data_IF_046355432359
#
_entry.id   IF_046355432359
#
_cell.length_a   1.000
_cell.length_b   1.000
_cell.length_c   1.000
_cell.angle_alpha   90.00
_cell.angle_beta   90.00
_cell.angle_gamma   90.00
#
_symmetry.space_group_name_H-M   'P 1'
#
loop_
_entity.id
_entity.type
_entity.pdbx_description
1 polymer ?
#
# COMPACT_ATOMS: atom_id res chain seq x y z
N UNK A 1 13.39 18.40 39.33
CA UNK A 1 13.29 17.26 38.10
C UNK A 1 11.50 17.42 37.36
N UNK A 2 11.94 18.22 35.93
CA UNK A 2 10.42 17.80 35.96
C UNK A 2 10.10 17.07 34.92
N UNK A 3 8.78 16.19 35.25
CA UNK A 3 8.92 14.76 34.73
C UNK A 3 8.26 15.21 32.92
N UNK A 4 8.61 15.39 31.82
CA UNK A 4 8.29 15.48 30.59
C UNK A 4 7.23 14.38 30.40
N UNK A 5 6.19 14.87 30.81
CA UNK A 5 4.48 14.07 30.34
C UNK A 5 4.67 13.88 29.15
N UNK A 6 4.88 12.58 28.71
CA UNK A 6 4.74 12.19 27.03
C UNK A 6 3.16 12.32 26.64
N UNK A 7 3.27 13.81 26.37
CA UNK A 7 1.58 13.98 25.79
C UNK A 7 1.27 13.24 25.28
N UNK A 8 0.37 12.51 25.04
CA UNK A 8 -1.11 11.15 24.55
C UNK A 8 -1.65 12.14 23.83
N UNK A 9 -1.40 12.70 22.65
CA UNK A 9 -1.91 13.01 21.57
C UNK A 9 -3.11 12.21 21.47
N UNK A 10 -4.22 13.68 22.13
CA UNK A 10 -6.08 13.26 21.65
C UNK A 10 -6.60 12.21 20.48
N UNK A 11 -7.34 11.01 20.48
CA UNK A 11 -7.89 10.95 19.39
C UNK A 11 -8.44 11.61 19.04
N UNK A 12 -8.53 11.99 17.15
CA UNK A 12 -9.94 12.88 16.86
C UNK A 12 -10.78 12.49 16.60
N UNK A 13 -12.14 12.53 16.54
CA UNK A 13 -13.17 11.89 16.01
C UNK A 13 -12.88 11.01 14.73
N UNK A 14 -13.81 9.80 14.58
CA UNK A 14 -13.62 9.10 13.47
C UNK A 14 -14.65 9.00 12.44
N UNK A 15 -14.13 9.07 11.12
CA UNK A 15 -15.63 9.32 10.41
C UNK A 15 -16.06 7.60 9.90
N UNK A 16 -17.26 7.33 10.69
CA UNK A 16 -17.57 6.06 10.20
C UNK A 16 -17.73 5.37 9.02
N UNK A 17 -18.26 6.35 8.38
CA UNK A 17 -18.49 6.42 7.06
C UNK A 17 -17.70 5.63 5.91
N UNK A 18 -16.43 6.50 6.13
CA UNK A 18 -15.21 6.22 5.48
C UNK A 18 -14.14 4.90 6.19
N UNK A 19 -14.79 4.32 7.46
CA UNK A 19 -14.30 3.11 7.58
C UNK A 19 -15.33 2.08 7.20
N UNK A 20 -16.72 2.44 6.78
CA UNK A 20 -17.79 1.36 6.09
C UNK A 20 -16.98 1.10 4.79
N UNK A 21 -16.88 2.71 4.09
CA UNK A 21 -16.49 2.64 2.79
C UNK A 21 -14.59 2.22 2.51
N UNK A 22 -13.85 2.01 3.38
CA UNK A 22 -13.05 1.27 3.30
C UNK A 22 -13.05 -0.47 3.21
N UNK A 23 -14.60 -0.85 3.85
CA UNK A 23 -14.28 -1.92 4.14
C UNK A 23 -15.15 -2.56 2.87
N UNK A 24 -15.97 -2.03 2.48
CA UNK A 24 -16.53 -1.87 1.11
C UNK A 24 -15.00 -2.75 -0.28
N UNK A 25 -14.73 -1.04 0.00
CA UNK A 25 -13.18 -1.09 -0.93
C UNK A 25 -12.88 -2.44 -0.89
N UNK A 26 -12.04 -3.02 0.13
CA UNK A 26 -11.58 -4.01 0.66
C UNK A 26 -12.20 -5.38 0.18
N UNK A 27 -13.39 -5.49 0.16
CA UNK A 27 -13.86 -6.82 -0.68
C UNK A 27 -14.21 -6.61 -2.10
N UNK A 28 -14.23 -5.20 -2.65
CA UNK A 28 -14.03 -5.28 -3.68
C UNK A 28 -12.78 -5.81 -4.93
N UNK A 29 -11.50 -5.47 -3.86
CA UNK A 29 -9.95 -5.52 -4.30
C UNK A 29 -9.86 -7.20 -3.91
N UNK A 30 -10.41 -8.09 -3.19
CA UNK A 30 -10.34 -9.19 -3.11
C UNK A 30 -11.24 -9.72 -4.10
N UNK A 31 -12.28 -9.34 -4.14
CA UNK A 31 -13.58 -10.19 -5.30
C UNK A 31 -12.39 -9.86 -6.91
N UNK A 32 -12.13 -8.62 -6.78
CA UNK A 32 -11.28 -8.38 -8.39
C UNK A 32 -10.21 -9.32 -8.30
N UNK A 33 -9.10 -9.66 -7.19
CA UNK A 33 -8.09 -10.62 -7.66
C UNK A 33 -8.92 -12.25 -7.58
N UNK A 34 -9.65 -12.46 -6.65
CA UNK A 34 -10.18 -13.93 -6.87
C UNK A 34 -11.01 -14.12 -8.42
N UNK A 35 -11.40 -13.24 -9.30
CA UNK A 35 -12.65 -13.42 -10.33
C UNK A 35 -11.34 -13.43 -11.37
N UNK A 36 -10.29 -12.41 -11.17
CA UNK A 36 -8.88 -12.48 -12.09
C UNK A 36 -8.60 -13.76 -12.29
N UNK A 37 -8.19 -14.82 -11.32
CA UNK A 37 -7.57 -16.03 -11.51
C UNK A 37 -8.40 -16.66 -12.36
N UNK A 38 -9.95 -16.49 -12.27
CA UNK A 38 -10.60 -17.78 -13.18
C UNK A 38 -10.71 -16.95 -14.68
N UNK A 39 -10.77 -15.53 -14.92
CA UNK A 39 -11.18 -14.59 -16.54
C UNK A 39 -9.64 -15.35 -17.45
N UNK A 40 -10.29 -15.74 -18.09
CA UNK A 40 -9.70 -15.62 -19.53
C UNK A 40 -9.07 -14.77 -19.94
N UNK A 41 -8.75 -13.56 -19.13
CA UNK A 41 -8.35 -12.50 -19.72
C UNK A 41 -8.61 -10.94 -19.37
N UNK A 42 -8.03 -10.16 -19.31
CA UNK A 42 -8.61 -8.75 -18.47
C UNK A 42 -10.16 -8.26 -19.23
N UNK A 43 -10.70 -8.88 -20.88
CA UNK A 43 -11.57 -8.30 -21.49
C UNK A 43 -12.89 -9.36 -21.11
N UNK A 44 -12.23 -10.32 -20.38
CA UNK A 44 -12.98 -11.37 -19.56
C UNK A 44 -13.44 -11.32 -17.79
N UNK A 45 -12.97 -10.52 -17.47
CA UNK A 45 -13.21 -9.74 -16.02
C UNK A 45 -14.49 -9.54 -16.05
N UNK A 46 -15.32 -10.14 -14.89
CA UNK A 46 -16.29 -9.83 -14.21
C UNK A 46 -16.33 -8.46 -13.75
N UNK A 47 -15.26 -8.29 -12.72
CA UNK A 47 -15.01 -7.20 -12.26
C UNK A 47 -13.82 -6.12 -12.23
N UNK A 48 -14.34 -5.74 -14.18
CA UNK A 48 -13.20 -4.83 -14.87
C UNK A 48 -12.59 -3.95 -14.06
N UNK A 49 -13.25 -2.99 -12.89
CA UNK A 49 -11.88 -1.96 -12.66
C UNK A 49 -12.35 -1.99 -11.27
N UNK A 50 -12.01 -3.42 -10.15
CA UNK A 50 -11.83 -3.39 -9.44
C UNK A 50 -11.10 -2.61 -8.68
N UNK A 51 -9.70 -2.17 -9.08
CA UNK A 51 -8.53 -1.63 -9.44
C UNK A 51 -8.50 -0.53 -8.93
N UNK A 52 -9.64 0.26 -9.34
CA UNK A 52 -9.96 1.22 -8.62
C UNK A 52 -10.11 1.57 -7.08
N UNK A 53 -10.53 0.47 -6.50
CA UNK A 53 -11.06 0.26 -5.10
C UNK A 53 -8.97 0.94 -4.54
N UNK A 54 -8.17 0.50 -5.15
CA UNK A 54 -6.84 0.78 -4.59
C UNK A 54 -6.81 2.78 -4.55
N UNK A 55 -6.96 3.20 -5.88
CA UNK A 55 -7.40 4.58 -6.22
C UNK A 55 -7.87 5.09 -5.14
N UNK A 56 -8.91 4.16 -4.49
CA UNK A 56 -9.97 5.20 -3.41
C UNK A 56 -8.87 5.14 -2.13
N UNK A 57 -8.26 4.06 -2.15
CA UNK A 57 -7.54 3.91 -0.73
C UNK A 57 -6.31 5.05 -0.52
N UNK A 58 -5.59 5.07 -1.63
CA UNK A 58 -4.69 5.95 -1.41
C UNK A 58 -5.25 7.51 -1.15
N UNK A 59 -6.44 7.68 -2.14
CA UNK A 59 -7.14 9.47 -1.75
C UNK A 59 -7.44 9.39 0.16
N UNK A 60 -7.62 8.18 0.11
CA UNK A 60 -8.54 7.85 1.71
C UNK A 60 -7.64 8.21 2.71
N UNK A 61 -6.54 7.62 2.59
CA UNK A 61 -5.05 7.25 3.23
C UNK A 61 -4.50 8.77 2.98
N UNK A 62 -4.21 9.48 2.21
CA UNK A 62 -3.76 11.26 2.01
C UNK A 62 -5.25 11.93 2.91
N UNK A 63 -5.97 12.00 2.95
CA UNK A 63 -7.09 12.57 3.46
C UNK A 63 -6.78 12.28 4.51
N UNK A 64 -6.63 11.08 5.26
CA UNK A 64 -6.65 10.82 7.04
C UNK A 64 -5.66 11.26 7.49
N UNK A 65 -4.15 10.98 6.59
CA UNK A 65 -3.11 11.53 7.07
C UNK A 65 -2.76 13.19 7.62
N UNK A 66 -3.34 14.14 6.26
CA UNK A 66 -4.02 15.41 6.25
C UNK A 66 -4.83 15.39 7.62
N UNK A 67 -6.51 14.42 7.75
CA UNK A 67 -6.66 15.26 9.05
C UNK A 67 -6.24 15.01 10.31
N UNK A 68 -5.39 13.67 10.79
CA UNK A 68 -4.79 13.77 11.55
C UNK A 68 -3.68 14.18 11.92
N UNK A 69 -3.19 14.99 11.06
CA UNK A 69 -1.46 15.22 11.62
C UNK A 69 -1.29 16.99 11.00
N UNK A 70 -2.08 17.45 10.37
CA UNK A 70 -1.68 18.95 9.93
C UNK A 70 -1.69 20.08 10.58
N UNK A 71 -2.40 20.08 12.44
CA UNK A 71 -2.27 20.92 13.54
C UNK A 71 -1.63 20.05 14.26
N UNK A 72 -1.07 19.24 14.27
CA UNK A 72 -0.28 18.76 15.15
C UNK A 72 1.34 18.51 15.07
N UNK A 73 1.56 18.91 14.42
CA UNK A 73 3.07 19.58 14.00
C UNK A 73 4.24 19.88 15.12
N UNK A 74 3.47 20.99 15.82
CA UNK A 74 3.81 22.08 16.73
C UNK A 74 4.10 21.11 17.98
N UNK A 75 3.68 19.59 18.11
CA UNK A 75 3.56 18.73 19.42
C UNK A 75 3.86 17.38 18.96
N UNK A 76 4.62 17.35 17.35
CA UNK A 76 4.97 16.17 17.02
C UNK A 76 6.32 15.77 16.32
N UNK A 77 6.92 15.18 16.75
CA UNK A 77 8.58 15.13 15.81
C UNK A 77 9.00 13.84 14.95
N UNK A 78 9.24 14.35 13.65
CA UNK A 78 9.35 13.24 12.49
C UNK A 78 9.51 11.94 13.04
N UNK A 79 10.23 11.61 13.67
CA UNK A 79 10.46 10.42 14.67
C UNK A 79 9.13 9.71 15.06
N UNK A 80 8.17 10.53 15.58
CA UNK A 80 6.94 10.48 16.71
C UNK A 80 6.18 9.79 15.51
N UNK A 81 6.21 10.80 14.09
CA UNK A 81 5.33 10.64 13.01
C UNK A 81 5.48 9.23 12.36
N UNK A 82 6.73 8.59 11.84
CA UNK A 82 7.46 7.87 11.40
C UNK A 82 7.25 6.35 12.22
N UNK A 83 7.40 6.53 13.60
CA UNK A 83 6.91 5.52 14.69
C UNK A 83 5.93 5.32 14.18
N UNK A 84 4.89 6.27 14.86
CA UNK A 84 3.42 5.47 14.68
C UNK A 84 3.01 4.97 13.22
N UNK A 85 3.04 5.63 12.35
CA UNK A 85 3.35 4.92 10.94
C UNK A 85 3.71 3.56 10.42
N UNK A 86 5.20 3.00 11.45
CA UNK A 86 5.55 2.27 10.73
C UNK A 86 4.70 1.00 12.12
N UNK A 87 4.33 1.50 13.01
CA UNK A 87 3.27 0.61 13.93
C UNK A 87 2.16 0.15 13.14
N UNK A 88 1.59 1.37 12.35
CA UNK A 88 0.51 1.14 12.35
C UNK A 88 0.20 -0.25 10.60
N UNK A 89 1.52 -0.25 9.80
CA UNK A 89 1.35 0.14 8.19
C UNK A 89 2.00 -1.48 8.59
N UNK A 90 3.19 -2.01 8.76
CA UNK A 90 4.76 -2.73 8.90
C UNK A 90 3.93 -4.08 9.10
N UNK A 91 3.26 -4.35 10.32
CA UNK A 91 2.74 -5.99 10.76
C UNK A 91 2.09 -6.44 9.95
N UNK A 92 1.27 -5.40 8.94
CA UNK A 92 0.66 -6.01 7.75
C UNK A 92 1.65 -6.61 6.86
N UNK A 93 2.90 -5.85 6.01
CA UNK A 93 3.42 -5.75 5.20
C UNK A 93 4.60 -7.88 5.99
N UNK A 94 4.81 -7.74 7.09
CA UNK A 94 5.47 -8.81 7.60
C UNK A 94 4.13 -10.14 7.74
N UNK A 95 2.94 -9.87 7.90
CA UNK A 95 2.00 -11.17 8.04
C UNK A 95 1.98 -11.48 6.30
N UNK A 96 1.54 -10.53 5.47
CA UNK A 96 1.52 -10.74 4.29
C UNK A 96 2.71 -11.54 3.96
N UNK A 97 3.70 -11.56 4.35
CA UNK A 97 4.98 -11.93 3.37
C UNK A 97 5.19 -13.31 4.22
N UNK A 98 5.05 -13.59 5.36
CA UNK A 98 4.93 -15.08 5.57
C UNK A 98 4.19 -15.41 4.99
N UNK A 99 2.77 -15.32 5.38
CA UNK A 99 1.77 -15.80 4.86
C UNK A 99 1.80 -16.37 3.12
N UNK A 100 2.46 -15.10 2.62
CA UNK A 100 2.71 -16.06 1.39
C UNK A 100 3.73 -16.81 0.68
N UNK A 101 4.91 -16.36 1.72
CA UNK A 101 6.22 -17.80 1.99
C UNK A 101 5.44 -19.04 2.77
N UNK A 102 4.70 -19.27 3.07
CA UNK A 102 4.15 -20.00 3.77
C UNK A 102 3.56 -20.50 2.08
N UNK A 103 2.24 -20.65 2.22
CA UNK A 103 1.47 -20.76 0.58
C UNK A 103 2.49 -21.13 -0.67
N UNK A 104 3.29 -20.12 -0.75
CA UNK A 104 4.14 -20.01 -2.13
C UNK A 104 5.27 -22.00 -1.69
N UNK A 105 5.90 -21.97 -0.04
CA UNK A 105 6.67 -23.26 -0.42
C UNK A 105 5.83 -24.97 -0.19
N UNK A 106 4.64 -24.25 0.36
CA UNK A 106 3.54 -25.76 0.20
C UNK A 106 2.79 -26.09 -0.55
N UNK A 107 2.80 -24.40 -1.38
CA UNK A 107 1.98 -24.60 -2.62
C UNK A 107 2.80 -24.93 -3.90
N UNK A 108 4.18 -25.43 -3.96
CA UNK A 108 4.89 -25.46 -4.82
C UNK A 108 4.72 -26.51 -5.74
N UNK A 109 4.35 -28.41 -5.18
CA UNK A 109 3.80 -28.88 -5.76
C UNK A 109 2.43 -28.66 -7.16
N UNK A 110 1.37 -28.25 -6.35
CA UNK A 110 0.65 -27.56 -7.53
C UNK A 110 0.91 -26.53 -8.82
N UNK A 111 2.42 -26.15 -9.11
CA UNK A 111 3.08 -25.10 -10.27
C UNK A 111 4.43 -25.89 -10.28
N UNK A 112 4.49 -26.23 -11.63
CA UNK A 112 5.40 -27.18 -11.77
C UNK A 112 6.83 -25.96 -11.87
N UNK A 113 6.30 -24.65 -12.67
CA UNK A 113 7.27 -23.62 -12.48
C UNK A 113 8.48 -23.19 -11.07
N UNK A 114 7.34 -23.74 -10.46
CA UNK A 114 8.50 -23.16 -9.04
C UNK A 114 8.74 -24.48 -7.77
N UNK A 115 8.67 -25.42 -8.68
CA UNK A 115 9.62 -26.77 -8.07
C UNK A 115 10.73 -26.50 -7.77
N UNK A 116 11.47 -25.73 -8.81
CA UNK A 116 12.99 -25.95 -8.81
C UNK A 116 13.58 -24.99 -7.31
N UNK A 117 12.65 -23.81 -6.89
CA UNK A 117 12.85 -22.48 -6.25
C UNK A 117 13.86 -23.22 -4.88
N UNK A 118 14.43 -23.01 -3.82
CA UNK A 118 15.13 -23.84 -2.89
C UNK A 118 14.47 -23.07 -1.93
N UNK A 119 14.33 -23.78 -0.48
CA UNK A 119 13.62 -23.54 0.46
C UNK A 119 14.19 -21.81 1.28
N UNK A 120 15.30 -21.98 0.78
CA UNK A 120 16.58 -20.59 1.38
C UNK A 120 16.48 -19.50 0.41
N UNK A 121 15.91 -19.72 -0.82
CA UNK A 121 15.27 -18.40 -1.89
C UNK A 121 14.10 -18.06 -1.47
N UNK A 122 13.37 -18.47 -1.21
CA UNK A 122 11.94 -18.56 -0.24
C UNK A 122 11.97 -17.91 0.79
N UNK A 123 13.09 -18.32 1.72
CA UNK A 123 13.28 -17.35 3.20
C UNK A 123 14.15 -16.20 2.85
N UNK A 124 14.71 -15.83 1.71
CA UNK A 124 15.82 -14.67 1.73
C UNK A 124 14.41 -13.55 0.97
N UNK A 125 13.52 -13.73 -0.39
CA UNK A 125 12.85 -13.40 -0.52
C UNK A 125 11.91 -12.89 0.12
N UNK A 126 11.03 -13.86 1.29
CA UNK A 126 10.11 -13.51 2.13
C UNK A 126 11.26 -12.28 3.44
N UNK A 127 12.24 -12.63 3.84
CA UNK A 127 12.73 -11.52 4.67
C UNK A 127 13.13 -10.33 3.88
N UNK A 128 13.25 -10.02 2.21
CA UNK A 128 13.49 -8.86 1.97
C UNK A 128 11.87 -7.88 1.25
N UNK A 129 10.91 -9.15 1.77
CA UNK A 129 9.77 -8.15 1.34
C UNK A 129 9.42 -7.95 2.99
N UNK A 130 9.67 -8.59 3.92
CA UNK A 130 9.40 -7.76 5.28
C UNK A 130 9.83 -6.69 5.35
N UNK A 131 11.36 -5.86 4.92
CA UNK A 131 11.64 -4.89 4.65
C UNK A 131 10.99 -3.64 4.03
N UNK A 132 10.04 -4.62 2.65
CA UNK A 132 9.24 -3.53 1.42
C UNK A 132 10.55 -3.15 0.37
N UNK A 133 11.47 -3.54 0.76
CA UNK A 133 12.12 -3.39 -0.35
C UNK A 133 12.03 -4.27 -1.77
N UNK A 134 11.64 -3.68 -2.69
CA UNK A 134 11.20 -4.15 -4.04
C UNK A 134 12.78 -5.33 -4.46
N UNK A 135 11.95 -6.78 -5.00
CA UNK A 135 13.30 -7.76 -5.61
C UNK A 135 13.45 -7.21 -6.75
N UNK A 136 14.49 -7.26 -6.64
CA UNK A 136 15.32 -7.43 -8.48
C UNK A 136 14.44 -8.34 -9.54
N UNK A 137 14.73 -8.02 -10.73
CA UNK A 137 13.44 -9.22 -11.49
C UNK A 137 14.37 -10.29 -11.67
N UNK A 138 15.08 -10.32 -10.99
CA UNK A 138 16.41 -12.01 -11.11
C UNK A 138 16.07 -12.69 -9.89
N UNK A 139 15.26 -12.43 -9.15
CA UNK A 139 15.08 -12.70 -7.72
C UNK A 139 13.14 -13.21 -7.64
N UNK A 140 12.63 -12.74 -9.40
CA UNK A 140 11.55 -13.36 -9.16
C UNK A 140 11.36 -14.73 -9.42
N UNK A 141 10.82 -15.34 -7.70
CA UNK A 141 11.50 -16.71 -7.72
C UNK A 141 9.36 -17.41 -8.46
N UNK A 142 8.70 -16.19 -8.73
CA UNK A 142 6.85 -16.59 -9.56
C UNK A 142 7.09 -16.77 -10.77
N UNK A 143 7.99 -15.60 -11.19
CA UNK A 143 8.64 -15.38 -12.87
C UNK A 143 7.10 -14.62 -14.00
N UNK A 144 6.41 -13.75 -12.55
CA UNK A 144 4.98 -13.30 -13.05
C UNK A 144 5.57 -11.56 -12.67
N UNK A 145 6.98 -11.02 -13.00
CA UNK A 145 7.26 -9.38 -12.61
C UNK A 145 6.75 -8.70 -11.39
N UNK A 146 6.61 -9.61 -10.79
CA UNK A 146 6.29 -8.74 -9.72
C UNK A 146 7.31 -8.59 -8.99
N UNK A 147 7.16 -6.59 -8.10
CA UNK A 147 8.57 -6.40 -7.62
C UNK A 147 8.13 -6.90 -5.48
N UNK A 148 7.56 -7.83 -5.60
CA UNK A 148 6.95 -8.36 -4.12
C UNK A 148 6.31 -9.64 -4.34
N UNK A 149 7.37 -10.68 -4.82
CA UNK A 149 6.78 -12.00 -5.08
C UNK A 149 6.11 -13.12 -4.16
N UNK A 150 6.04 -12.19 -3.02
CA UNK A 150 5.57 -13.27 -1.96
C UNK A 150 4.07 -12.43 -1.10
N UNK A 151 4.06 -11.06 -1.92
CA UNK A 151 3.28 -10.20 -1.10
C UNK A 151 2.68 -9.49 -2.44
N UNK A 152 2.30 -10.10 -3.86
CA UNK A 152 1.77 -9.09 -4.35
C UNK A 152 1.45 -7.53 -4.36
N UNK A 153 0.15 -7.47 -3.38
CA UNK A 153 -0.31 -5.92 -2.97
C UNK A 153 0.72 -5.53 -2.22
N UNK A 154 1.74 -5.91 -1.50
CA UNK A 154 2.55 -4.78 -1.10
C UNK A 154 2.87 -3.84 -1.84
N UNK A 155 3.31 -3.54 -3.05
CA UNK A 155 3.67 -2.36 -3.68
C UNK A 155 2.79 -1.25 -3.35
N UNK A 156 1.74 -1.60 -3.06
CA UNK A 156 0.78 -0.12 -2.94
C UNK A 156 0.89 0.11 -1.68
N UNK A 157 1.17 -0.86 -0.67
CA UNK A 157 2.06 -0.65 1.10
C UNK A 157 3.24 0.63 0.76
N UNK A 158 3.74 0.36 -0.48
CA UNK A 158 5.28 0.88 -0.41
C UNK A 158 5.08 2.20 -1.00
N UNK A 159 4.15 2.16 -1.83
CA UNK A 159 4.11 3.93 -2.59
C UNK A 159 3.48 4.13 -1.08
N UNK A 160 2.54 4.01 -0.15
CA UNK A 160 2.00 4.55 0.80
C UNK A 160 2.86 5.22 1.52
N UNK A 161 4.08 4.24 2.07
CA UNK A 161 5.53 4.45 2.86
C UNK A 161 5.93 5.97 2.01
N UNK A 162 6.10 6.00 0.88
CA UNK A 162 6.49 6.96 0.40
C UNK A 162 5.55 8.44 -0.03
N UNK A 163 4.72 8.23 -0.24
CA UNK A 163 3.69 9.24 0.20
C UNK A 163 3.35 9.45 1.34
N UNK A 164 3.68 8.55 2.79
CA UNK A 164 3.87 9.51 4.09
C UNK A 164 5.55 9.69 4.17
N UNK A 165 6.10 9.35 3.49
CA UNK A 165 7.64 10.45 3.84
C UNK A 165 7.49 11.71 2.61
N UNK A 166 6.78 11.87 1.77
CA UNK A 166 6.89 13.37 0.92
C UNK A 166 5.70 14.12 1.64
N UNK A 167 4.72 13.73 2.28
CA UNK A 167 4.13 14.33 3.06
C UNK A 167 4.31 15.41 4.20
N UNK A 168 5.25 14.55 4.94
CA UNK A 168 5.91 14.46 6.36
C UNK A 168 7.29 15.23 6.04
N UNK A 169 7.78 15.64 4.92
CA UNK A 169 9.23 16.31 4.89
C UNK A 169 8.90 17.66 3.76
N UNK A 170 7.95 17.39 2.92
CA UNK A 170 7.64 18.41 1.55
C UNK A 170 5.90 19.17 1.73
N UNK A 171 5.12 17.80 1.36
CA UNK A 171 4.13 18.23 1.27
C UNK A 171 3.25 19.32 2.23
N UNK A 172 3.32 18.76 3.44
CA UNK A 172 2.99 19.80 4.93
C UNK A 172 3.25 21.09 4.80
N UNK A 173 4.38 21.17 3.81
CA UNK A 173 4.41 23.09 3.99
C UNK A 173 4.21 23.67 3.09
N UNK A 174 3.76 23.34 1.95
CA UNK A 174 3.38 23.71 0.67
C UNK A 174 1.59 24.69 1.25
N UNK A 175 1.56 25.72 0.36
CA UNK A 175 0.41 26.73 1.04
C UNK A 175 -1.02 25.48 0.08
N UNK A 176 -2.26 25.76 0.28
CA UNK A 176 -3.16 25.29 0.05
C UNK A 176 -3.43 25.60 -1.53
N UNK A 177 -2.64 26.44 -2.15
CA UNK A 177 -2.91 27.26 -3.39
C UNK A 177 -2.35 25.87 -4.10
N UNK A 178 -0.84 25.89 -3.63
CA UNK A 178 -0.15 25.37 -4.45
C UNK A 178 -0.70 23.30 -4.09
N UNK A 179 -0.84 22.88 -3.21
CA UNK A 179 -1.71 21.57 -3.08
C UNK A 179 -2.66 21.43 -4.15
N UNK A 180 -3.87 22.66 -4.14
CA UNK A 180 -4.76 22.62 -5.20
C UNK A 180 -4.20 22.71 -6.65
N UNK A 181 -3.18 23.21 -7.16
CA UNK A 181 -2.48 23.55 -8.17
C UNK A 181 -2.05 21.86 -8.40
N UNK A 182 -1.17 21.17 -7.53
CA UNK A 182 -0.99 19.42 -7.84
C UNK A 182 -2.23 18.48 -8.11
N UNK A 183 -3.39 19.31 -7.36
CA UNK A 183 -4.32 18.06 -7.73
C UNK A 183 -5.08 18.34 -8.80
N UNK A 184 -5.14 19.62 -9.34
CA UNK A 184 -5.71 20.33 -10.60
C UNK A 184 -4.77 19.18 -11.69
N UNK A 185 -3.50 19.33 -11.65
CA UNK A 185 -2.14 19.21 -12.77
C UNK A 185 -2.51 17.53 -12.58
N UNK A 186 -2.64 16.75 -11.63
CA UNK A 186 -2.68 15.54 -11.70
C UNK A 186 -3.89 15.00 -12.19
N UNK A 187 -4.96 15.62 -12.21
CA UNK A 187 -6.06 15.54 -12.45
C UNK A 187 -6.59 15.44 -14.09
N UNK A 188 -5.80 16.58 -14.54
CA UNK A 188 -5.40 16.81 -16.03
C UNK A 188 -4.60 16.21 -16.60
N UNK A 189 -3.46 15.23 -16.16
CA UNK A 189 -2.68 14.16 -16.62
C UNK A 189 -3.46 12.85 -17.00
N UNK A 190 -4.00 13.10 -15.45
CA UNK A 190 -4.79 11.45 -15.25
C UNK A 190 -6.33 10.99 -16.32
N UNK A 191 -6.46 12.48 -16.86
CA UNK A 191 -7.37 12.51 -18.06
C UNK A 191 -6.98 13.02 -19.68
N UNK A 192 -5.70 13.03 -19.62
CA UNK A 192 -4.85 13.16 -20.65
C UNK A 192 -4.56 11.41 -21.15
N UNK A 193 -3.76 10.72 -20.11
CA UNK A 193 -3.87 9.36 -20.33
C UNK A 193 -4.52 8.49 -20.61
N UNK A 194 -6.30 8.49 -20.24
CA UNK A 194 -7.60 7.80 -20.23
C UNK A 194 -7.58 8.48 -21.98
N UNK A 195 -7.70 9.48 -22.63
CA UNK A 195 -7.91 9.29 -23.81
C UNK A 195 -6.60 9.25 -24.45
N UNK A 196 -5.54 9.19 -24.33
CA UNK A 196 -4.35 8.39 -25.35
C UNK A 196 -4.87 7.02 -25.13
N UNK A 197 -5.28 6.10 -24.32
CA UNK A 197 -5.35 4.73 -24.33
C UNK A 197 -6.71 4.40 -25.08
N UNK A 198 -7.53 4.78 -25.42
CA UNK A 198 -8.82 4.83 -26.01
C UNK A 198 -8.65 5.21 -27.87
#
# INVERSE_FOLDING_TARGET
>A
MSATATGYLASKPRYEILDGLRGVAAMIVVAFHLLETYSKGPAYQVLNHGYLAVDFFFVLSGFVIGYAYDDRWNRMSLKGFFKRRLVRLHPMVIMGSLIGALFFYFGSAAFPMIAGVQWWEVLLICLLGCTMLPALPSWDIRGWGETSPLNGPAWSLLYEYIANILYALVIRRFPKFVLGLFVAGAAVLTLSLIHISE
#
